data_IF_186840254583
#
_entry.id   IF_186840254583
#
_cell.length_a   1.000
_cell.length_b   1.000
_cell.length_c   1.000
_cell.angle_alpha   90.00
_cell.angle_beta   90.00
_cell.angle_gamma   90.00
#
_symmetry.space_group_name_H-M   'P 1'
#
loop_
_entity.id
_entity.type
_entity.pdbx_description
1 polymer ?
#
# COMPACT_ATOMS: atom_id res chain seq x y z
N UNK A 1 14.64 44.97 10.48
CA UNK A 1 15.33 43.48 10.71
C UNK A 1 14.05 42.71 11.53
N UNK A 2 13.02 42.99 11.40
CA UNK A 2 11.90 42.15 11.87
C UNK A 2 10.79 42.08 11.21
N UNK A 3 10.69 42.46 10.33
CA UNK A 3 9.39 42.23 9.39
C UNK A 3 9.58 41.14 8.33
N UNK A 4 10.61 40.58 7.89
CA UNK A 4 11.25 39.15 7.19
C UNK A 4 10.59 37.80 7.90
N UNK A 5 10.98 38.14 9.38
CA UNK A 5 11.15 36.82 10.42
C UNK A 5 9.39 36.49 10.27
N UNK A 6 8.86 37.61 10.32
CA UNK A 6 7.17 37.60 10.87
C UNK A 6 6.57 36.54 9.46
N UNK A 7 7.10 36.94 8.37
CA UNK A 7 6.75 37.15 6.64
C UNK A 7 7.03 35.42 6.83
N UNK A 8 8.05 34.80 7.13
CA UNK A 8 8.55 33.27 7.17
C UNK A 8 7.61 32.25 7.98
N UNK A 9 7.33 33.22 9.41
CA UNK A 9 6.53 32.49 9.95
C UNK A 9 4.96 32.44 9.81
N UNK A 10 4.91 33.20 9.12
CA UNK A 10 3.73 32.85 8.90
C UNK A 10 2.78 31.83 7.31
N UNK A 11 3.68 32.19 6.84
CA UNK A 11 4.16 31.60 5.17
C UNK A 11 4.52 30.32 5.65
N UNK A 12 5.04 29.48 6.71
CA UNK A 12 5.22 28.12 7.21
C UNK A 12 4.02 28.28 7.98
N UNK A 13 3.15 28.90 8.71
CA UNK A 13 1.86 28.40 9.75
C UNK A 13 0.42 28.24 8.60
N UNK A 14 0.73 29.30 7.39
CA UNK A 14 -0.58 28.76 6.58
C UNK A 14 0.00 27.21 5.41
N UNK A 15 1.58 27.09 4.99
CA UNK A 15 1.76 26.27 4.53
C UNK A 15 1.40 24.56 5.33
N UNK A 16 1.26 24.59 6.32
CA UNK A 16 0.78 23.89 7.66
C UNK A 16 -0.39 23.62 7.49
N UNK A 17 -1.07 24.44 7.65
CA UNK A 17 -2.50 24.97 7.21
C UNK A 17 -3.17 24.11 6.07
N UNK A 18 -2.98 23.66 5.14
CA UNK A 18 -2.81 23.75 3.82
C UNK A 18 -3.39 22.61 3.43
N UNK A 19 -2.84 21.35 3.75
CA UNK A 19 -2.61 20.28 3.17
C UNK A 19 -3.61 19.30 4.63
N UNK A 20 -4.99 19.59 4.51
CA UNK A 20 -6.16 18.69 5.00
C UNK A 20 -5.83 17.48 4.02
N UNK A 21 -5.25 16.39 5.24
CA UNK A 21 -4.84 15.07 4.57
C UNK A 21 -6.08 14.08 4.59
N UNK A 22 -6.56 14.27 3.53
CA UNK A 22 -8.10 13.31 3.24
C UNK A 22 -8.55 12.17 4.67
N UNK A 23 -9.76 12.48 4.63
CA UNK A 23 -9.79 12.07 5.70
C UNK A 23 -11.19 11.42 5.62
N UNK A 24 -11.84 10.26 5.86
CA UNK A 24 -13.12 9.48 5.68
C UNK A 24 -13.94 9.32 7.25
N UNK A 25 -14.90 9.85 6.97
CA UNK A 25 -15.31 9.90 8.78
C UNK A 25 -16.28 8.81 8.96
N UNK A 26 -16.92 7.55 7.48
CA UNK A 26 -17.16 6.20 7.71
C UNK A 26 -16.46 5.84 6.81
N UNK A 27 -16.70 4.21 6.98
CA UNK A 27 -16.22 3.52 5.78
C UNK A 27 -17.83 2.94 4.99
N UNK A 28 -17.84 2.60 3.97
CA UNK A 28 -18.56 2.07 3.20
C UNK A 28 -20.22 1.54 3.87
N UNK A 29 -20.81 2.41 3.59
CA UNK A 29 -22.71 2.14 4.10
C UNK A 29 -22.51 2.28 5.58
N UNK A 30 -22.02 3.65 5.99
CA UNK A 30 -21.90 4.17 7.79
C UNK A 30 -21.50 2.96 8.43
N UNK A 31 -20.32 2.36 8.03
CA UNK A 31 -19.52 1.35 9.19
C UNK A 31 -19.01 2.18 9.35
N UNK A 32 -18.74 1.89 10.95
CA UNK A 32 -17.63 2.56 12.08
C UNK A 32 -16.30 2.37 11.10
N UNK A 33 -14.67 3.15 11.11
CA UNK A 33 -13.49 3.30 10.93
C UNK A 33 -12.82 2.07 10.97
N UNK A 34 -13.33 1.48 12.83
CA UNK A 34 -12.50 0.31 12.93
C UNK A 34 -13.24 -0.92 12.26
N UNK A 35 -14.27 -1.66 11.80
CA UNK A 35 -14.88 -2.41 10.83
C UNK A 35 -14.47 -2.21 9.76
N UNK A 36 -13.90 -0.85 9.43
CA UNK A 36 -13.76 -0.77 7.73
C UNK A 36 -11.90 -0.84 8.15
N UNK A 37 -10.45 -1.03 8.49
CA UNK A 37 -9.79 -1.16 9.06
C UNK A 37 -9.52 -2.63 8.95
N UNK A 38 -10.56 -3.19 10.11
CA UNK A 38 -10.19 -4.71 10.02
C UNK A 38 -10.83 -5.51 8.83
N UNK A 39 -11.77 -5.20 7.47
CA UNK A 39 -12.30 -5.37 6.81
C UNK A 39 -11.00 -5.55 5.32
N UNK A 40 -10.47 -4.27 5.46
CA UNK A 40 -9.41 -3.90 4.86
C UNK A 40 -7.66 -4.61 5.18
N UNK A 41 -7.81 -5.07 6.38
CA UNK A 41 -6.76 -6.35 6.58
C UNK A 41 -7.41 -7.96 5.95
N UNK A 42 -8.27 -8.10 6.40
CA UNK A 42 -9.18 -9.59 5.98
C UNK A 42 -9.12 -9.39 4.57
N UNK A 43 -9.49 -8.61 3.64
CA UNK A 43 -9.42 -8.42 2.34
C UNK A 43 -7.77 -8.14 1.45
N UNK A 44 -6.74 -7.74 2.26
CA UNK A 44 -5.26 -7.84 1.96
C UNK A 44 -5.27 -9.03 1.81
N UNK A 45 -5.15 -9.70 3.22
CA UNK A 45 -5.01 -10.67 3.64
C UNK A 45 -5.01 -11.95 2.56
N UNK A 46 -6.48 -11.91 2.50
CA UNK A 46 -6.75 -13.25 1.50
C UNK A 46 -6.29 -12.92 0.39
N UNK A 47 -6.42 -11.72 -0.29
CA UNK A 47 -5.45 -11.51 -1.55
C UNK A 47 -4.37 -11.78 -1.90
N UNK A 48 -3.62 -11.77 -0.58
CA UNK A 48 -2.38 -11.85 -0.61
C UNK A 48 -1.47 -13.38 -0.46
N UNK A 49 -2.93 -14.00 0.08
CA UNK A 49 -2.61 -15.30 0.31
C UNK A 49 -2.78 -16.10 -1.09
N UNK A 50 -3.96 -15.45 -1.96
CA UNK A 50 -4.30 -15.89 -2.71
C UNK A 50 -2.92 -15.78 -4.00
N UNK A 51 -2.41 -14.58 -4.00
CA UNK A 51 -1.23 -14.35 -4.75
C UNK A 51 -0.32 -14.84 -4.30
N UNK A 52 0.19 -15.33 -3.29
CA UNK A 52 1.32 -16.21 -2.95
C UNK A 52 1.55 -17.45 -3.36
N UNK A 53 0.23 -18.30 -3.52
CA UNK A 53 -0.12 -19.62 -3.68
C UNK A 53 -0.07 -19.63 -5.07
N UNK A 54 -0.38 -18.57 -6.01
CA UNK A 54 -0.49 -18.68 -7.61
C UNK A 54 0.83 -17.74 -8.07
N UNK A 55 1.35 -16.97 -7.13
CA UNK A 55 3.28 -17.17 -8.11
C UNK A 55 3.94 -17.85 -7.29
N UNK A 56 4.14 -18.97 -5.95
CA UNK A 56 4.56 -19.82 -5.55
C UNK A 56 4.66 -21.17 -6.87
N UNK A 57 3.43 -21.44 -6.97
CA UNK A 57 2.74 -22.30 -8.22
C UNK A 57 3.86 -21.65 -9.58
N UNK A 58 3.52 -20.82 -10.32
CA UNK A 58 4.12 -20.41 -11.38
C UNK A 58 5.83 -20.35 -11.68
N UNK A 59 6.32 -19.99 -10.49
CA UNK A 59 7.62 -19.64 -9.81
C UNK A 59 8.08 -21.60 -9.80
N UNK A 60 7.22 -22.27 -9.33
CA UNK A 60 8.02 -23.27 -9.52
C UNK A 60 7.93 -24.05 -10.61
N UNK A 61 6.37 -23.65 -11.60
CA UNK A 61 6.83 -24.54 -13.05
C UNK A 61 7.49 -23.67 -14.04
N UNK A 62 7.92 -22.10 -13.53
CA UNK A 62 9.30 -21.78 -14.10
C UNK A 62 10.55 -22.50 -13.72
N UNK A 63 10.86 -22.84 -12.44
CA UNK A 63 12.44 -23.45 -11.77
C UNK A 63 12.24 -24.87 -12.59
N UNK A 64 11.10 -25.87 -13.13
CA UNK A 64 10.74 -27.06 -13.27
C UNK A 64 11.55 -26.93 -14.75
N UNK A 65 11.05 -25.66 -15.80
CA UNK A 65 11.96 -25.89 -17.01
C UNK A 65 13.58 -25.48 -17.48
N UNK A 66 13.55 -24.49 -16.01
CA UNK A 66 15.39 -24.39 -16.16
C UNK A 66 16.25 -25.45 -16.70
N UNK A 67 17.02 -24.99 -18.04
CA UNK A 67 17.88 -26.15 -18.19
C UNK A 67 17.31 -26.88 -18.58
N UNK A 68 16.22 -27.08 -19.28
CA UNK A 68 15.86 -28.21 -20.42
C UNK A 68 15.53 -27.12 -21.87
N UNK A 69 15.45 -28.42 -22.46
CA UNK A 69 15.50 -27.93 -24.15
C UNK A 69 14.86 -26.42 -24.41
N UNK A 70 14.08 -26.47 -24.02
CA UNK A 70 13.05 -24.63 -23.91
C UNK A 70 13.76 -23.82 -23.58
N UNK A 71 14.84 -24.10 -22.40
CA UNK A 71 15.34 -22.65 -21.91
C UNK A 71 16.63 -22.59 -22.66
N UNK A 72 17.17 -23.37 -23.28
CA UNK A 72 18.16 -23.70 -24.02
C UNK A 72 18.76 -22.61 -24.90
N UNK A 73 17.78 -22.02 -25.77
CA UNK A 73 17.96 -21.25 -26.67
C UNK A 73 17.63 -19.62 -26.64
N UNK A 74 16.86 -19.30 -26.28
CA UNK A 74 16.40 -18.19 -25.77
C UNK A 74 16.63 -17.50 -24.40
N UNK A 75 16.94 -18.53 -23.36
CA UNK A 75 16.61 -18.10 -21.68
C UNK A 75 15.60 -17.29 -21.04
N UNK A 76 14.51 -17.51 -22.13
CA UNK A 76 13.01 -17.07 -21.24
C UNK A 76 13.02 -17.39 -20.00
N UNK A 77 12.96 -18.63 -19.50
CA UNK A 77 12.61 -19.51 -18.08
C UNK A 77 13.99 -18.91 -16.98
N UNK A 78 14.85 -19.04 -17.47
CA UNK A 78 15.89 -18.13 -16.91
C UNK A 78 15.67 -16.37 -16.55
N UNK A 79 15.58 -16.12 -17.21
CA UNK A 79 15.15 -14.81 -17.02
C UNK A 79 13.92 -14.09 -16.35
N UNK A 80 13.05 -15.04 -16.85
CA UNK A 80 11.63 -14.90 -15.89
C UNK A 80 11.70 -15.55 -14.10
N UNK A 81 12.70 -17.06 -14.83
CA UNK A 81 12.59 -16.91 -12.50
C UNK A 81 12.78 -15.73 -11.59
N UNK A 82 13.72 -14.94 -11.72
CA UNK A 82 14.02 -14.07 -10.71
C UNK A 82 13.39 -12.61 -10.30
N UNK A 83 12.08 -13.30 -12.13
CA UNK A 83 11.24 -12.18 -11.56
C UNK A 83 9.96 -12.46 -11.21
N UNK A 84 9.89 -14.13 -10.98
CA UNK A 84 8.69 -14.48 -10.45
C UNK A 84 9.00 -14.74 -9.11
N UNK A 85 10.14 -15.02 -8.80
CA UNK A 85 11.08 -15.12 -7.35
C UNK A 85 10.53 -14.32 -6.55
N UNK A 86 11.09 -12.76 -7.21
CA UNK A 86 10.63 -11.30 -7.19
C UNK A 86 9.37 -11.06 -6.16
N UNK A 87 8.28 -11.71 -7.13
CA UNK A 87 7.08 -11.65 -6.94
C UNK A 87 6.43 -12.39 -5.61
N UNK A 88 7.27 -14.17 -6.18
CA UNK A 88 6.85 -14.61 -4.65
C UNK A 88 7.25 -14.61 -3.35
N UNK A 89 8.32 -13.83 -3.21
CA UNK A 89 8.66 -13.01 -1.74
C UNK A 89 8.26 -11.43 -1.20
N UNK A 90 7.36 -11.06 -2.75
CA UNK A 90 7.04 -9.55 -2.67
C UNK A 90 5.62 -10.10 -2.10
N UNK A 91 5.03 -11.16 -2.67
CA UNK A 91 3.59 -11.19 -1.77
C UNK A 91 3.82 -12.06 -0.47
N UNK A 92 4.37 -12.72 0.22
CA UNK A 92 4.88 -13.26 1.40
C UNK A 92 4.76 -11.98 2.30
N UNK A 93 5.73 -11.20 1.95
CA UNK A 93 5.98 -9.75 2.37
C UNK A 93 4.38 -8.78 2.76
N UNK A 94 3.73 -8.88 1.45
CA UNK A 94 2.28 -8.43 2.15
C UNK A 94 1.39 -9.32 2.85
N UNK A 95 1.37 -11.04 3.04
CA UNK A 95 0.93 -11.45 3.77
C UNK A 95 1.44 -11.14 5.85
N UNK A 96 2.40 -10.90 5.17
CA UNK A 96 3.08 -10.47 6.50
C UNK A 96 2.33 -8.90 6.84
N UNK A 97 2.60 -8.23 5.99
CA UNK A 97 1.75 -6.90 6.22
C UNK A 97 0.36 -6.84 6.71
N UNK A 98 -0.43 -7.56 5.66
CA UNK A 98 -1.74 -7.84 5.96
C UNK A 98 -2.20 -8.26 7.82
N UNK A 99 -1.15 -9.59 7.44
CA UNK A 99 -1.58 -9.76 9.19
C UNK A 99 -1.08 -8.83 10.65
N UNK A 100 -0.23 -7.81 10.10
CA UNK A 100 0.71 -6.75 10.57
C UNK A 100 -0.71 -5.87 11.03
N UNK A 101 -1.70 -5.41 10.14
CA UNK A 101 -2.46 -4.55 9.84
C UNK A 101 -3.98 -5.22 11.17
N UNK A 102 -4.11 -5.97 10.57
CA UNK A 102 -4.90 -6.94 11.39
C UNK A 102 -4.38 -7.15 13.36
N UNK A 103 -3.22 -7.08 13.41
CA UNK A 103 -2.62 -7.72 14.68
C UNK A 103 -2.72 -5.85 15.23
N UNK A 104 -2.39 -4.88 14.94
CA UNK A 104 -2.73 -3.22 14.98
C UNK A 104 -3.95 -2.92 15.09
N UNK A 105 -4.91 -3.28 14.46
CA UNK A 105 -6.15 -2.79 14.53
C UNK A 105 -7.20 -3.71 15.56
N UNK A 106 -6.83 -4.60 15.78
CA UNK A 106 -7.23 -5.50 17.01
C UNK A 106 -6.33 -5.03 18.34
N UNK A 107 -5.27 -4.82 18.27
CA UNK A 107 -4.92 -4.33 19.36
C UNK A 107 -5.09 -2.46 19.71
N UNK A 108 -5.42 -2.48 18.97
CA UNK A 108 -5.89 -0.81 18.61
C UNK A 108 -4.49 0.10 18.58
N UNK A 109 -3.73 -0.32 18.30
CA UNK A 109 -2.14 0.35 18.16
C UNK A 109 -2.19 1.08 17.67
N UNK A 110 -1.89 2.38 17.98
CA UNK A 110 -1.80 3.64 16.75
C UNK A 110 -0.65 3.77 16.35
N UNK A 111 0.64 3.08 16.93
CA UNK A 111 2.25 3.24 16.25
C UNK A 111 2.24 2.05 15.53
N UNK A 112 1.63 1.06 16.01
CA UNK A 112 1.22 0.01 14.17
C UNK A 112 0.68 0.32 13.30
N UNK A 113 -0.36 1.18 13.23
CA UNK A 113 -1.14 1.55 12.44
C UNK A 113 -1.01 2.85 11.65
N UNK A 114 -0.54 3.52 11.95
CA UNK A 114 0.92 4.74 10.99
C UNK A 114 1.66 3.77 10.30
N UNK A 115 2.79 2.92 11.29
CA UNK A 115 3.59 2.35 10.79
C UNK A 115 2.95 1.44 9.10
N UNK A 116 1.82 0.93 9.32
CA UNK A 116 1.06 0.36 8.51
C UNK A 116 0.94 1.38 6.79
N UNK A 117 0.44 2.49 7.45
CA UNK A 117 0.16 3.27 6.76
C UNK A 117 1.50 3.52 5.94
N UNK A 118 2.58 4.09 6.51
CA UNK A 118 3.45 4.94 5.50
C UNK A 118 4.06 3.89 4.94
N UNK A 119 4.37 2.61 5.55
CA UNK A 119 4.76 1.23 4.75
C UNK A 119 3.88 1.46 2.93
N UNK A 120 2.84 0.95 3.39
CA UNK A 120 1.95 1.00 2.08
C UNK A 120 1.77 2.26 1.35
N UNK A 121 1.67 3.37 1.88
CA UNK A 121 1.74 4.67 0.68
C UNK A 121 3.28 4.36 -0.29
N UNK A 122 4.49 4.37 0.66
CA UNK A 122 5.69 4.20 0.23
C UNK A 122 5.77 2.69 -1.20
N UNK A 123 4.86 1.79 -0.86
CA UNK A 123 4.63 0.90 -1.90
C UNK A 123 3.72 1.45 -2.86
N UNK A 124 2.84 2.15 -2.79
CA UNK A 124 2.27 2.19 -3.35
C UNK A 124 2.95 4.02 -4.62
N UNK A 125 3.34 4.61 -3.96
CA UNK A 125 4.38 5.77 -4.61
C UNK A 125 5.46 5.08 -5.46
N UNK A 126 6.00 3.41 -4.68
CA UNK A 126 7.01 2.94 -5.43
C UNK A 126 6.39 2.27 -6.78
N UNK A 127 5.67 1.36 -7.05
CA UNK A 127 4.81 0.61 -7.83
C UNK A 127 3.98 2.09 -8.79
N UNK A 128 3.69 2.84 -8.93
CA UNK A 128 3.18 3.57 -9.46
C UNK A 128 4.45 4.56 -10.75
N UNK A 129 5.53 5.11 -9.38
CA UNK A 129 6.71 5.15 -10.30
C UNK A 129 7.62 4.18 -11.17
N UNK A 130 7.35 2.91 -10.44
CA UNK A 130 7.79 1.62 -11.33
C UNK A 130 7.07 1.84 -12.65
N UNK A 131 5.82 1.50 -12.44
CA UNK A 131 4.67 1.38 -13.55
C UNK A 131 5.09 2.56 -14.81
N UNK A 132 5.02 4.23 -14.65
CA UNK A 132 5.58 5.25 -15.59
C UNK A 132 6.98 4.67 -15.83
N UNK A 133 8.07 4.47 -15.23
CA UNK A 133 9.54 4.56 -15.62
C UNK A 133 9.45 3.49 -17.00
N UNK A 134 8.72 2.13 -16.20
CA UNK A 134 8.75 0.68 -17.21
C UNK A 134 7.81 1.56 -18.41
N UNK A 135 7.08 2.25 -18.71
CA UNK A 135 6.30 2.51 -19.45
C UNK A 135 6.75 3.52 -20.49
N UNK A 136 7.57 4.19 -19.78
CA UNK A 136 8.42 5.67 -20.64
C UNK A 136 9.53 4.67 -21.03
N UNK A 137 10.16 3.80 -20.58
CA UNK A 137 11.68 3.16 -21.23
C UNK A 137 10.96 1.96 -22.12
N UNK A 138 10.48 1.31 -21.86
CA UNK A 138 9.71 -0.16 -22.99
C UNK A 138 8.98 0.07 -23.88
N UNK A 139 8.41 1.46 -23.83
CA UNK A 139 7.29 1.55 -24.73
C UNK A 139 6.22 0.44 -24.53
N UNK A 140 5.05 0.53 -25.58
CA UNK A 140 3.95 -0.39 -25.56
C UNK A 140 4.16 -1.29 -26.72
N UNK A 141 4.17 -2.09 -26.70
CA UNK A 141 4.49 -3.36 -27.61
C UNK A 141 3.51 -4.07 -28.16
N UNK A 142 2.34 -3.61 -27.42
CA UNK A 142 0.73 -4.61 -27.67
C UNK A 142 0.09 -4.02 -28.18
N UNK A 143 -1.01 -4.61 -28.36
CA UNK A 143 -2.39 -3.98 -29.20
C UNK A 143 -2.80 -3.06 -28.19
N UNK A 144 -3.58 -2.18 -28.73
CA UNK A 144 -4.12 -0.76 -28.13
C UNK A 144 -5.36 -1.47 -27.23
N UNK A 145 -5.98 -2.69 -27.49
CA UNK A 145 -6.76 -2.94 -26.38
C UNK A 145 -6.49 -3.64 -25.00
N UNK A 146 -5.45 -3.96 -24.73
CA UNK A 146 -4.43 -4.69 -23.98
C UNK A 146 -3.74 -3.77 -22.87
N UNK A 147 -3.15 -2.63 -24.31
CA UNK A 147 -3.03 -1.53 -23.11
C UNK A 147 -4.04 -0.58 -22.44
N UNK A 148 -5.22 -0.67 -22.83
CA UNK A 148 -6.36 0.78 -22.56
C UNK A 148 -6.63 -0.76 -21.16
N UNK A 149 -7.06 -2.00 -21.51
CA UNK A 149 -7.77 -2.55 -20.25
C UNK A 149 -6.22 -2.76 -19.17
N UNK A 150 -5.10 -2.80 -19.65
CA UNK A 150 -4.20 -2.95 -18.21
C UNK A 150 -4.11 -1.46 -17.94
N UNK A 151 -4.16 -0.21 -18.41
CA UNK A 151 -4.20 0.58 -18.05
C UNK A 151 -5.67 1.24 -17.16
N UNK A 152 -6.90 0.73 -17.53
CA UNK A 152 -8.31 0.62 -16.80
C UNK A 152 -7.91 0.20 -15.31
N UNK A 153 -7.47 -1.58 -15.85
CA UNK A 153 -7.36 -2.21 -14.49
C UNK A 153 -6.20 -1.87 -13.43
N UNK A 154 -4.86 -1.23 -14.05
CA UNK A 154 -4.35 -0.29 -13.09
C UNK A 154 -5.03 0.53 -12.40
N UNK A 155 -5.32 1.72 -13.07
CA UNK A 155 -6.09 2.71 -12.47
C UNK A 155 -7.56 2.59 -11.12
N UNK A 156 -7.90 1.27 -11.57
CA UNK A 156 -9.02 0.94 -10.59
C UNK A 156 -8.43 0.34 -9.57
N UNK A 157 -7.29 -0.35 -9.42
CA UNK A 157 -6.81 -1.20 -8.56
C UNK A 157 -5.64 0.00 -7.85
N UNK A 158 -5.00 0.85 -8.52
CA UNK A 158 -4.77 1.91 -7.58
C UNK A 158 -5.27 2.96 -6.86
N UNK A 159 -6.73 3.49 -7.11
CA UNK A 159 -8.03 3.81 -6.64
C UNK A 159 -8.13 3.40 -5.38
N UNK A 160 -8.61 1.87 -5.49
CA UNK A 160 -8.98 1.13 -4.20
C UNK A 160 -8.12 1.00 -3.28
N UNK A 161 -6.86 0.72 -3.53
CA UNK A 161 -5.69 0.53 -2.73
C UNK A 161 -5.73 2.07 -1.83
N UNK A 162 -5.34 2.95 -2.74
CA UNK A 162 -5.43 4.29 -2.73
C UNK A 162 -6.35 4.80 -1.37
N UNK A 163 -7.90 3.70 -1.08
CA UNK A 163 -8.89 4.25 -0.63
C UNK A 163 -8.63 3.53 0.36
N UNK A 164 -8.52 2.07 0.73
CA UNK A 164 -7.57 1.26 1.63
C UNK A 164 -7.25 2.27 2.41
N UNK A 165 -6.33 2.90 2.32
CA UNK A 165 -4.84 3.58 3.19
C UNK A 165 -5.65 4.49 3.58
N UNK A 166 -6.42 5.42 2.63
CA UNK A 166 -6.71 6.46 3.72
C UNK A 166 -7.67 6.26 4.27
N UNK A 167 -8.75 5.10 4.67
CA UNK A 167 -9.25 4.27 5.55
C UNK A 167 -8.61 4.08 6.80
N UNK A 168 -8.03 3.42 6.11
CA UNK A 168 -6.86 2.75 7.34
C UNK A 168 -6.41 4.10 8.38
N UNK A 169 -5.76 4.82 7.74
CA UNK A 169 -4.95 6.58 8.14
C UNK A 169 -6.44 7.14 8.71
N UNK A 170 -7.16 7.28 8.25
CA UNK A 170 -8.62 7.85 8.78
C UNK A 170 -8.83 7.25 10.95
N UNK A 171 -9.21 5.95 10.12
CA UNK A 171 -9.24 5.10 11.77
C UNK A 171 -7.79 5.32 12.84
N UNK A 172 -6.83 5.46 12.38
CA UNK A 172 -5.27 5.89 12.90
C UNK A 172 -5.50 7.23 13.56
N UNK A 173 -6.51 8.28 12.62
CA UNK A 173 -6.35 9.50 13.54
C UNK A 173 -7.69 9.41 14.41
N UNK A 174 -8.60 8.92 14.21
CA UNK A 174 -9.28 8.80 15.32
C UNK A 174 -8.84 8.17 16.73
N UNK A 175 -8.25 6.89 16.41
CA UNK A 175 -7.33 6.63 18.01
C UNK A 175 -6.80 7.30 18.35
N UNK A 176 -5.94 8.26 17.80
CA UNK A 176 -5.10 9.13 18.07
C UNK A 176 -5.53 10.08 18.88
N UNK A 177 -6.84 10.61 18.03
CA UNK A 177 -7.72 11.87 18.95
C UNK A 177 -7.86 11.22 20.12
N UNK A 178 -8.83 9.89 20.14
CA UNK A 178 -9.21 9.62 21.46
C UNK A 178 -7.96 8.94 22.88
N UNK A 179 -6.93 9.48 22.34
CA UNK A 179 -6.20 9.24 23.36
C UNK A 179 -5.62 10.56 23.99
N UNK A 180 -5.73 11.56 22.84
CA UNK A 180 -5.23 12.69 23.40
C UNK A 180 -6.91 13.48 24.29
N UNK A 181 -7.28 12.85 24.05
CA UNK A 181 -8.43 13.42 24.67
C UNK A 181 -8.58 12.84 26.10
N UNK A 182 -8.31 11.76 26.30
CA UNK A 182 -7.99 11.04 27.98
C UNK A 182 -7.16 12.00 28.52
N UNK A 183 -6.64 13.06 28.10
CA UNK A 183 -5.62 13.54 28.99
C UNK A 183 -4.85 12.94 30.29
N UNK A 184 -3.79 13.71 31.03
CA UNK A 184 -2.76 13.62 31.47
C UNK A 184 -3.14 12.83 32.60
N UNK A 185 -3.28 11.66 33.01
CA UNK A 185 -3.37 10.78 34.21
C UNK A 185 -3.51 11.72 35.48
N UNK A 186 -4.64 12.10 36.16
CA UNK A 186 -4.79 12.98 37.47
C UNK A 186 -3.88 12.21 38.20
N UNK A 187 -2.29 12.84 38.65
CA UNK A 187 -1.45 12.49 39.88
C UNK A 187 -2.11 13.25 40.83
N UNK A 188 -3.43 12.79 41.56
CA UNK A 188 -3.69 12.84 42.65
C UNK A 188 -2.46 13.34 43.49
N UNK A 189 -2.16 14.63 43.99
CA UNK A 189 -1.02 14.76 44.86
C UNK A 189 -2.07 15.36 46.30
#
# INVERSE_FOLDING_TARGET
MTDDNLAASVAEEELSMGVSVPYVTSFCCCLNLEVGAKIVGYLHLVASLILTILSAWITSGIYDNISTVEDAGDHVYSRAYPIALAATIASIAHVLLASFLLLSAYKRWCNGLRSWVWIMVALWVAGLLYIVVSSALSGFVDSGSDIFLAFALGVVFFVVVGYCIITVNSYYLMLKSSEDMEGPAKIDY
#
